data_IF_647128190348
#
_entry.id   IF_647128190348
#
_cell.length_a   1.000
_cell.length_b   1.000
_cell.length_c   1.000
_cell.angle_alpha   90.00
_cell.angle_beta   90.00
_cell.angle_gamma   90.00
#
_symmetry.space_group_name_H-M   'P 1'
#
loop_
_entity.id
_entity.type
_entity.pdbx_description
1 polymer ?
#
# COMPACT_ATOMS: atom_id res chain seq x y z
N UNK A 1 2.59 -11.29 15.96
CA UNK A 1 0.94 -10.32 15.86
C UNK A 1 0.95 -10.43 14.11
N UNK A 2 -0.22 -11.45 13.64
CA UNK A 2 -0.59 -10.94 12.70
C UNK A 2 -1.33 -9.94 12.11
N UNK A 3 -0.90 -9.70 10.40
CA UNK A 3 -0.67 -8.11 9.95
C UNK A 3 -2.38 -8.29 9.37
N UNK A 4 -3.80 -7.65 9.48
CA UNK A 4 -4.71 -7.59 8.73
C UNK A 4 -4.78 -7.12 7.59
N UNK A 5 -5.62 -7.34 6.28
CA UNK A 5 -5.96 -6.80 5.35
C UNK A 5 -5.61 -5.21 5.29
N UNK A 6 -6.01 -4.01 6.68
CA UNK A 6 -5.92 -2.90 6.48
C UNK A 6 -4.78 -2.46 6.79
N UNK A 7 -4.14 -3.33 7.69
CA UNK A 7 -2.50 -2.92 8.36
C UNK A 7 -1.54 -3.15 6.92
N UNK A 8 -1.95 -4.20 6.26
CA UNK A 8 -0.72 -4.80 5.03
C UNK A 8 -1.33 -3.44 4.22
N UNK A 9 -2.40 -3.00 3.64
CA UNK A 9 -2.40 -1.42 2.80
C UNK A 9 -1.82 -0.36 3.80
N UNK A 10 -1.58 -0.02 4.63
CA UNK A 10 -1.42 1.07 5.40
C UNK A 10 0.35 1.03 5.54
N UNK A 11 0.83 -0.43 5.57
CA UNK A 11 2.16 -0.70 5.86
C UNK A 11 2.68 -0.55 4.32
N UNK A 12 2.27 -0.69 3.15
CA UNK A 12 2.72 -0.68 1.95
C UNK A 12 2.40 0.44 1.49
N UNK A 13 1.57 1.52 1.70
CA UNK A 13 1.53 2.67 1.36
C UNK A 13 2.54 4.08 2.27
N UNK A 14 2.58 3.68 3.26
CA UNK A 14 3.24 4.43 4.09
C UNK A 14 5.00 4.01 3.61
N UNK A 15 5.30 2.47 3.84
CA UNK A 15 6.28 2.14 3.18
C UNK A 15 7.11 2.35 1.90
N UNK A 16 6.05 2.87 0.87
CA UNK A 16 6.55 2.91 -0.34
C UNK A 16 7.19 4.44 -0.43
N UNK A 17 7.36 5.15 0.44
CA UNK A 17 7.82 6.97 0.68
C UNK A 17 7.30 7.43 -0.53
N UNK A 18 5.51 7.38 -0.20
CA UNK A 18 4.67 8.30 -1.23
C UNK A 18 3.53 8.72 -0.63
N UNK A 19 3.67 10.12 -1.04
CA UNK A 19 2.33 11.28 -0.18
C UNK A 19 0.99 10.34 -0.82
N UNK A 20 -0.11 10.54 -0.01
CA UNK A 20 -1.29 9.97 -0.53
C UNK A 20 -1.66 10.72 -2.01
N UNK A 21 -1.64 11.85 -2.01
CA UNK A 21 -2.08 12.76 -3.15
C UNK A 21 -1.40 12.08 -4.65
N UNK A 22 0.07 11.95 -4.30
CA UNK A 22 0.68 11.29 -5.43
C UNK A 22 0.06 9.92 -5.49
N UNK A 23 -0.43 9.33 -4.83
CA UNK A 23 -1.36 7.96 -4.95
C UNK A 23 -2.24 8.06 -5.37
N UNK A 24 -3.01 9.28 -5.13
CA UNK A 24 -4.63 9.01 -4.95
C UNK A 24 -4.57 9.99 -6.91
N UNK A 25 -3.67 10.60 -7.20
CA UNK A 25 -3.37 11.29 -8.39
C UNK A 25 -3.31 10.17 -9.55
N UNK A 26 -1.92 9.20 -9.25
CA UNK A 26 -1.63 7.86 -10.05
C UNK A 26 -3.15 6.86 -10.45
N UNK A 27 -3.64 7.15 -9.32
CA UNK A 27 -5.23 6.27 -9.23
C UNK A 27 -6.57 6.77 -9.90
N UNK A 28 -6.47 7.80 -10.31
CA UNK A 28 -7.50 8.74 -10.52
C UNK A 28 -8.37 8.79 -9.59
N UNK A 29 -7.93 8.80 -8.08
CA UNK A 29 -8.99 9.07 -6.84
C UNK A 29 -8.97 10.39 -5.99
N UNK A 30 -9.59 10.70 -4.71
CA UNK A 30 -9.39 11.57 -4.23
C UNK A 30 -8.55 11.13 -3.09
N UNK A 31 -7.85 11.95 -2.86
CA UNK A 31 -6.63 11.47 -1.48
C UNK A 31 -7.68 11.05 -0.02
N UNK A 32 -8.90 12.11 -0.07
CA UNK A 32 -9.96 10.83 1.31
C UNK A 32 -9.69 9.51 0.94
N UNK A 33 -10.38 8.96 -0.52
CA UNK A 33 -10.46 7.95 -0.32
C UNK A 33 -9.16 6.95 -0.11
N UNK A 34 -7.84 7.38 -0.56
CA UNK A 34 -6.66 6.89 0.38
C UNK A 34 -6.49 6.58 1.56
N UNK A 35 -6.79 7.84 2.38
CA UNK A 35 -6.80 7.97 3.56
C UNK A 35 -7.85 6.66 4.46
N UNK A 36 -8.82 6.48 3.34
CA UNK A 36 -9.78 5.90 3.85
C UNK A 36 -9.46 4.23 3.75
N UNK A 37 -8.50 3.96 2.73
CA UNK A 37 -7.89 2.46 2.53
C UNK A 37 -7.33 2.24 3.50
N UNK A 38 -6.29 3.09 4.38
CA UNK A 38 -5.50 3.10 5.43
C UNK A 38 -6.22 2.83 6.30
N UNK A 39 -7.49 3.24 6.61
CA UNK A 39 -7.83 3.33 7.97
C UNK A 39 -8.59 2.49 8.19
N UNK A 40 -9.66 2.11 6.80
CA UNK A 40 -10.56 1.34 7.24
C UNK A 40 -10.84 -0.08 6.17
N UNK A 41 -9.59 -0.53 5.77
CA UNK A 41 -9.02 -1.64 5.28
C UNK A 41 -9.78 -1.43 3.54
N UNK A 42 -10.93 -0.68 3.21
CA UNK A 42 -12.06 -0.59 2.24
C UNK A 42 -11.43 -0.30 0.46
N UNK A 43 -10.71 -0.80 0.07
CA UNK A 43 -10.78 -0.66 -1.33
C UNK A 43 -11.25 -1.83 -2.07
N UNK A 44 -11.71 -1.15 -3.11
CA UNK A 44 -12.16 -1.88 -4.09
C UNK A 44 -11.29 -2.99 -5.16
N UNK A 45 -11.44 -3.83 -5.94
CA UNK A 45 -10.27 -4.56 -6.44
C UNK A 45 -9.51 -3.94 -7.93
N UNK A 46 -10.38 -3.34 -8.56
CA UNK A 46 -10.27 -2.12 -9.18
C UNK A 46 -9.01 -1.05 -9.14
N UNK A 47 -9.09 -0.88 -7.81
CA UNK A 47 -8.02 0.51 -7.04
C UNK A 47 -7.27 -0.35 -6.66
N UNK A 48 -7.09 -1.84 -5.78
CA UNK A 48 -5.96 -2.42 -5.35
C UNK A 48 -5.47 -2.82 -6.25
N UNK A 49 -5.73 -3.17 -7.61
CA UNK A 49 -5.10 -3.83 -8.96
C UNK A 49 -3.86 -2.46 -9.36
N UNK A 50 -4.44 -1.26 -9.48
CA UNK A 50 -3.68 0.23 -9.67
C UNK A 50 -3.12 0.24 -9.03
N UNK A 51 -3.17 -0.12 -7.17
CA UNK A 51 -2.50 0.47 -6.51
C UNK A 51 -1.05 -0.61 -6.36
N UNK A 52 -1.28 -1.91 -6.84
CA UNK A 52 -0.26 -3.08 -6.80
C UNK A 52 0.83 -2.44 -7.77
N UNK A 53 0.03 -2.37 -8.70
CA UNK A 53 1.27 -1.47 -10.04
C UNK A 53 1.98 -0.02 -9.66
N UNK A 54 1.46 0.71 -8.91
CA UNK A 54 2.16 1.90 -8.44
C UNK A 54 2.87 1.44 -7.54
N UNK A 55 3.05 0.66 -6.42
CA UNK A 55 4.20 0.07 -5.46
C UNK A 55 4.66 -0.79 -5.57
N UNK A 56 5.06 -1.70 -6.92
CA UNK A 56 5.33 -2.73 -7.38
C UNK A 56 5.63 -3.86 -6.89
N UNK A 57 4.14 -3.92 -6.18
CA UNK A 57 3.67 -5.35 -5.28
C UNK A 57 2.54 -6.38 -5.85
N UNK A 58 2.57 -7.43 -5.40
CA UNK A 58 1.50 -8.44 -6.12
C UNK A 58 -0.19 -7.88 -5.15
N UNK A 59 -1.64 -8.32 -6.15
CA UNK A 59 -2.45 -8.29 -4.58
C UNK A 59 -1.64 -9.39 -3.50
N UNK A 60 -1.36 -10.58 -4.03
CA UNK A 60 -0.78 -11.90 -2.70
C UNK A 60 -0.49 -11.18 -1.48
N UNK A 61 0.07 -10.04 -2.07
CA UNK A 61 0.99 -9.45 -0.25
C UNK A 61 -0.01 -8.92 0.63
N UNK A 62 -1.07 -8.78 0.04
CA UNK A 62 -2.48 -7.52 1.05
C UNK A 62 -2.94 -9.14 1.63
N UNK A 63 -3.51 -10.09 0.77
CA UNK A 63 -3.82 -11.34 0.93
C UNK A 63 -3.55 -12.72 1.56
N UNK A 64 -2.09 -12.92 1.88
CA UNK A 64 -1.75 -13.78 2.09
C UNK A 64 -1.25 -13.71 4.20
N UNK A 65 -1.44 -14.92 4.36
CA UNK A 65 -1.38 -14.98 6.27
C UNK A 65 0.13 -14.84 6.47
N UNK A 66 1.15 -15.35 5.22
CA UNK A 66 2.34 -15.51 5.47
C UNK A 66 3.23 -14.42 4.47
N UNK A 67 3.70 -13.55 5.65
CA UNK A 67 4.65 -12.61 5.76
C UNK A 67 5.81 -12.81 4.60
N UNK A 68 6.00 -13.10 3.63
CA UNK A 68 7.60 -13.14 2.81
C UNK A 68 7.81 -11.86 2.26
N UNK A 69 8.08 -10.68 3.56
CA UNK A 69 8.15 -9.49 2.96
C UNK A 69 9.92 -9.27 2.69
N UNK A 70 10.22 -9.59 1.29
CA UNK A 70 11.48 -8.75 0.65
C UNK A 70 11.32 -7.25 0.67
N UNK A 71 11.32 -6.79 1.78
CA UNK A 71 11.26 -4.88 1.71
C UNK A 71 12.49 -5.19 1.00
N UNK A 72 13.12 -4.47 -0.09
CA UNK A 72 13.99 -3.88 -0.51
C UNK A 72 14.22 -3.15 1.15
N UNK A 73 15.68 -2.96 1.39
CA UNK A 73 16.66 -1.88 2.29
C UNK A 73 16.99 -0.70 1.09
N UNK A 74 16.10 -0.25 1.02
CA UNK A 74 16.84 1.11 0.18
C UNK A 74 16.12 2.06 0.53
N UNK A 75 16.73 2.98 1.71
CA UNK A 75 17.18 3.63 1.84
C UNK A 75 17.41 4.28 3.31
N UNK A 76 18.65 3.55 3.89
CA UNK A 76 19.83 4.43 5.22
C UNK A 76 20.41 4.93 4.08
N UNK A 77 20.87 5.80 3.48
CA UNK A 77 22.29 6.60 3.54
C UNK A 77 21.93 7.83 3.90
N UNK A 78 22.18 8.00 5.57
CA UNK A 78 22.34 9.16 6.17
C UNK A 78 23.83 9.30 6.42
N UNK A 79 24.39 10.12 5.63
CA UNK A 79 25.44 10.68 5.31
C UNK A 79 25.90 11.12 6.69
#
# INVERSE_FOLDING_TARGET
>A
MLLNFRDKIRLHIDGSGKSDSEIARKIGVSRVSVGRWKKDGRITRENLVKLCKILGVSERDFYSDDVSLEVPLKKLNII
#
